data_IF_112972097343
#
_entry.id   IF_112972097343
#
_cell.length_a   1.000
_cell.length_b   1.000
_cell.length_c   1.000
_cell.angle_alpha   90.00
_cell.angle_beta   90.00
_cell.angle_gamma   90.00
#
_symmetry.space_group_name_H-M   'P 1'
#
loop_
_entity.id
_entity.type
_entity.pdbx_description
1 polymer ?
#
# COMPACT_ATOMS: atom_id res chain seq x y z
N UNK A 1 2.49 -3.77 -9.71
CA UNK A 1 2.52 -3.14 -8.07
C UNK A 1 3.94 -3.06 -7.94
N UNK A 2 4.70 -3.98 -7.75
CA UNK A 2 5.99 -3.34 -7.24
C UNK A 2 7.07 -2.64 -7.91
N UNK A 3 7.19 -2.35 -9.25
CA UNK A 3 7.52 -1.24 -10.00
C UNK A 3 7.01 -0.06 -9.89
N UNK A 4 5.47 -0.17 -9.63
CA UNK A 4 4.93 1.15 -9.06
C UNK A 4 5.72 1.79 -7.88
N UNK A 5 5.92 0.90 -7.10
CA UNK A 5 6.12 1.57 -5.17
C UNK A 5 7.50 1.82 -5.75
N UNK A 6 8.49 1.56 -6.64
CA UNK A 6 10.17 1.92 -6.94
C UNK A 6 9.95 3.02 -7.52
N UNK A 7 8.86 3.05 -8.32
CA UNK A 7 8.52 4.59 -9.09
C UNK A 7 8.15 5.84 -7.80
N UNK A 8 7.28 5.69 -6.92
CA UNK A 8 7.14 6.34 -5.88
C UNK A 8 8.04 7.16 -5.27
N UNK A 9 8.91 5.87 -4.80
CA UNK A 9 10.09 6.07 -3.74
C UNK A 9 11.06 6.84 -4.13
N UNK A 10 10.68 7.51 -6.19
CA UNK A 10 12.60 8.15 -6.79
C UNK A 10 11.85 9.89 -5.80
N UNK A 11 10.33 9.96 -5.81
CA UNK A 11 10.10 11.25 -5.06
C UNK A 11 10.05 11.21 -3.34
N UNK A 12 10.16 10.20 -2.96
CA UNK A 12 10.28 10.14 -1.35
C UNK A 12 10.89 10.80 -0.84
N UNK A 13 10.30 11.01 0.44
CA UNK A 13 11.18 12.06 1.05
C UNK A 13 12.10 10.51 1.95
N UNK A 14 13.59 10.72 3.11
CA UNK A 14 13.84 9.90 3.95
C UNK A 14 13.12 8.70 4.32
N UNK A 15 12.05 9.74 5.57
CA UNK A 15 11.17 9.23 5.79
C UNK A 15 10.20 8.13 5.50
N UNK A 16 9.70 8.52 4.40
CA UNK A 16 8.79 7.71 3.25
C UNK A 16 9.66 6.49 2.36
N UNK A 17 10.71 7.00 2.09
CA UNK A 17 11.40 5.85 1.18
C UNK A 17 11.52 4.90 1.79
N UNK A 18 12.17 4.39 3.26
CA UNK A 18 12.52 3.54 4.07
C UNK A 18 10.95 2.23 3.75
N UNK A 19 10.07 2.82 4.74
CA UNK A 19 8.66 1.71 4.64
C UNK A 19 8.48 1.02 2.92
N UNK A 20 9.15 1.98 2.47
CA UNK A 20 8.35 1.48 0.96
C UNK A 20 9.39 1.12 0.16
N UNK A 21 10.66 0.72 0.61
CA UNK A 21 11.56 0.04 0.33
C UNK A 21 11.34 -1.76 1.09
N UNK A 22 10.93 -1.56 2.06
CA UNK A 22 10.26 -2.68 2.98
C UNK A 22 9.57 -3.22 2.24
N UNK A 23 8.54 -2.78 1.80
CA UNK A 23 7.29 -3.18 0.91
C UNK A 23 7.53 -4.02 -0.07
N UNK A 24 8.73 -3.32 -1.02
CA UNK A 24 8.98 -4.14 -2.20
C UNK A 24 9.60 -5.44 -1.83
N UNK A 25 10.42 -5.16 -0.83
CA UNK A 25 11.24 -7.06 0.21
C UNK A 25 9.77 -7.47 -0.09
N UNK A 26 8.71 -7.16 0.84
CA UNK A 26 7.57 -8.33 1.26
C UNK A 26 6.52 -8.51 0.01
N UNK A 27 6.66 -7.52 -1.12
CA UNK A 27 6.04 -7.89 -2.82
C UNK A 27 6.68 -8.97 -2.94
N UNK A 28 8.13 -8.98 -3.21
CA UNK A 28 9.08 -9.92 -4.21
C UNK A 28 8.54 -11.29 -2.94
N UNK A 29 8.52 -11.43 -1.47
CA UNK A 29 8.51 -12.42 -0.95
C UNK A 29 7.09 -13.00 -1.45
N UNK A 30 5.98 -12.19 -1.60
CA UNK A 30 4.55 -12.45 -1.59
C UNK A 30 4.49 -13.47 -3.28
N UNK A 31 5.12 -12.49 -4.10
CA UNK A 31 5.22 -12.84 -5.26
C UNK A 31 5.95 -14.59 -5.70
N UNK A 32 7.17 -14.65 -4.93
CA UNK A 32 7.97 -15.42 -5.02
C UNK A 32 7.12 -16.75 -4.51
N UNK A 33 6.28 -16.71 -3.07
CA UNK A 33 5.11 -17.79 -2.86
C UNK A 33 4.32 -17.75 -4.30
N UNK A 34 3.82 -17.17 -4.59
CA UNK A 34 2.34 -17.32 -5.72
C UNK A 34 3.40 -17.81 -7.20
N UNK A 35 5.16 -17.91 -7.31
CA UNK A 35 5.31 -18.34 -8.54
C UNK A 35 5.49 -19.86 -8.09
N UNK A 36 5.48 -20.47 -6.88
CA UNK A 36 6.10 -21.58 -6.80
C UNK A 36 4.68 -22.34 -5.94
N UNK A 37 3.29 -22.57 -6.77
CA UNK A 37 2.65 -23.08 -5.69
C UNK A 37 2.44 -24.25 -5.35
N UNK A 38 3.74 -25.31 -5.05
CA UNK A 38 3.05 -26.51 -4.72
C UNK A 38 4.20 -26.87 -3.51
N UNK A 39 5.04 -25.49 -2.96
CA UNK A 39 6.34 -25.56 -2.43
C UNK A 39 5.40 -24.95 -0.87
N UNK A 40 5.99 -25.10 0.20
CA UNK A 40 5.65 -23.96 1.46
C UNK A 40 6.34 -23.49 1.86
N UNK A 41 7.07 -22.43 1.44
CA UNK A 41 7.75 -21.67 1.36
C UNK A 41 7.15 -20.31 2.19
N UNK A 42 7.51 -19.98 3.65
CA UNK A 42 6.80 -18.68 4.30
C UNK A 42 7.99 -17.63 4.57
N UNK A 43 8.06 -16.95 3.10
CA UNK A 43 8.59 -16.32 2.90
C UNK A 43 8.32 -14.89 3.29
N UNK A 44 6.85 -14.70 3.43
CA UNK A 44 6.05 -13.48 3.73
C UNK A 44 5.66 -13.80 5.37
N UNK A 45 6.23 -13.20 6.09
CA UNK A 45 5.69 -13.41 7.31
C UNK A 45 4.45 -12.61 7.96
N UNK A 46 3.53 -12.93 8.98
CA UNK A 46 2.34 -12.66 9.38
C UNK A 46 2.59 -11.16 10.66
N UNK A 47 3.77 -11.26 11.22
CA UNK A 47 4.59 -10.23 11.54
C UNK A 47 4.52 -8.62 10.28
N UNK A 48 4.51 -9.01 9.47
CA UNK A 48 4.61 -7.81 8.42
C UNK A 48 3.38 -7.36 8.04
N UNK A 49 2.61 -8.23 8.60
CA UNK A 49 0.87 -7.29 8.15
C UNK A 49 0.96 -6.24 10.08
N UNK A 50 1.38 -6.86 11.04
CA UNK A 50 1.34 -5.93 12.11
C UNK A 50 2.14 -4.61 11.87
N UNK A 51 3.28 -4.92 11.04
CA UNK A 51 4.30 -3.83 10.76
C UNK A 51 3.46 -2.85 10.25
N UNK A 52 2.88 -3.53 9.26
CA UNK A 52 1.87 -2.51 8.34
C UNK A 52 0.91 -1.08 9.01
N UNK A 53 0.04 -2.40 10.04
CA UNK A 53 -0.80 -2.05 11.38
C UNK A 53 -0.58 -0.59 11.96
N UNK A 54 0.73 -1.23 12.59
CA UNK A 54 1.75 -0.24 13.04
C UNK A 54 1.97 1.31 12.81
N UNK A 55 2.01 0.85 11.22
CA UNK A 55 2.76 2.35 10.20
C UNK A 55 1.25 3.08 10.15
N UNK A 56 -0.13 2.67 10.11
CA UNK A 56 -1.01 3.55 9.55
C UNK A 56 -1.66 3.87 10.69
N UNK A 57 -1.13 3.13 11.39
CA UNK A 57 -1.70 3.77 13.15
C UNK A 57 -0.81 5.35 13.25
N UNK A 58 0.42 5.34 13.40
CA UNK A 58 1.03 6.20 13.37
C UNK A 58 1.09 7.41 12.55
N UNK A 59 0.89 6.95 11.37
CA UNK A 59 0.52 8.30 10.17
C UNK A 59 -0.81 8.68 10.99
N UNK A 60 -1.79 7.78 10.85
CA UNK A 60 -2.90 8.51 10.87
C UNK A 60 -3.28 9.30 12.67
N UNK A 61 -2.50 8.98 13.23
CA UNK A 61 -2.41 9.75 14.53
C UNK A 61 -1.99 11.89 14.65
N UNK A 62 -1.20 11.70 13.18
CA UNK A 62 -0.57 13.13 12.72
C UNK A 62 -1.54 13.63 11.98
N UNK A 63 -2.65 13.14 11.01
CA UNK A 63 -3.70 13.37 10.66
C UNK A 63 -4.78 13.83 10.86
N UNK A 64 -5.09 15.32 10.30
CA UNK A 64 -6.87 15.40 11.06
C UNK A 64 -7.57 14.13 10.86
N UNK A 65 -8.97 14.33 11.22
CA UNK A 65 -9.93 13.23 10.36
C UNK A 65 -10.58 13.35 8.96
N UNK A 66 -11.01 12.68 7.94
CA UNK A 66 -11.27 12.65 6.54
C UNK A 66 -12.90 12.02 6.96
N UNK A 67 -13.69 13.12 6.41
CA UNK A 67 -15.21 13.04 5.93
C UNK A 67 -15.89 12.14 5.06
N UNK A 68 -14.68 12.48 3.90
CA UNK A 68 -15.06 12.70 2.58
C UNK A 68 -13.97 12.37 1.84
N UNK A 69 -14.20 11.49 0.48
CA UNK A 69 -13.45 11.21 -0.62
C UNK A 69 -12.65 11.92 -1.18
N UNK A 70 -11.09 11.67 -0.85
CA UNK A 70 -10.25 12.76 -1.34
C UNK A 70 -10.12 12.38 -3.09
N UNK A 71 -9.90 13.40 -3.79
CA UNK A 71 -9.60 13.12 -5.27
C UNK A 71 -8.11 13.05 -5.44
N UNK A 72 -7.45 11.51 -5.92
CA UNK A 72 -6.47 11.34 -6.49
C UNK A 72 -5.67 12.38 -6.87
N UNK A 73 -4.36 12.63 -6.51
CA UNK A 73 -3.64 14.02 -7.29
C UNK A 73 -2.87 14.67 -6.17
N UNK A 74 -2.14 16.01 -6.00
CA UNK A 74 -1.27 16.34 -5.31
C UNK A 74 -0.29 16.56 -5.85
N UNK A 75 1.20 16.56 -4.64
CA UNK A 75 2.39 16.70 -4.81
C UNK A 75 2.72 15.52 -5.86
N UNK A 76 3.95 15.67 -6.44
CA UNK A 76 4.15 14.70 -7.18
C UNK A 76 4.05 13.02 -6.65
N UNK A 77 4.73 13.13 -5.34
CA UNK A 77 5.29 11.29 -4.60
C UNK A 77 3.30 11.46 -4.14
N UNK A 78 2.50 11.77 -3.65
CA UNK A 78 1.55 11.52 -3.68
C UNK A 78 0.43 10.71 -4.98
N UNK A 79 0.86 11.47 -5.99
CA UNK A 79 -0.02 11.42 -6.99
C UNK A 79 0.39 9.68 -7.91
N UNK A 80 1.81 9.59 -7.45
CA UNK A 80 2.83 8.29 -7.39
C UNK A 80 2.18 7.10 -6.58
N UNK A 81 2.17 7.34 -5.78
CA UNK A 81 0.85 6.78 -4.27
C UNK A 81 -0.14 6.43 -4.33
N UNK A 82 -0.91 7.49 -5.14
CA UNK A 82 -2.49 7.10 -5.48
C UNK A 82 -2.45 6.02 -6.58
N UNK A 83 -1.53 6.13 -7.92
CA UNK A 83 -1.37 5.49 -8.58
C UNK A 83 -1.02 3.82 -7.87
N UNK A 84 0.17 3.72 -6.88
CA UNK A 84 0.22 2.24 -6.38
C UNK A 84 -0.86 1.97 -5.91
N UNK A 85 -1.25 2.31 -5.15
CA UNK A 85 -2.97 2.46 -3.82
C UNK A 85 -3.81 1.36 -5.52
N UNK A 86 -3.86 2.15 -6.44
CA UNK A 86 -5.40 1.66 -7.23
C UNK A 86 -4.31 0.35 -7.91
N UNK A 87 -3.23 0.13 -8.28
CA UNK A 87 -2.68 -0.89 -8.22
C UNK A 87 -2.78 -2.23 -7.70
N UNK A 88 -2.74 -1.61 -6.05
CA UNK A 88 -2.70 -2.38 -5.28
C UNK A 88 -4.19 -3.49 -4.72
N UNK A 89 -4.97 -2.12 -5.33
CA UNK A 89 -6.42 -2.52 -5.28
C UNK A 89 -6.45 -3.88 -6.73
N UNK A 90 -5.86 -3.15 -7.38
CA UNK A 90 -6.55 -4.36 -8.76
C UNK A 90 -5.39 -5.75 -8.12
N UNK A 91 -4.09 -5.86 -7.83
CA UNK A 91 -3.70 -7.45 -7.34
C UNK A 91 -4.58 -7.44 -6.01
N UNK A 92 -5.39 -7.17 -5.16
CA UNK A 92 -6.16 -7.61 -4.41
C UNK A 92 -7.23 -8.60 -4.83
N UNK A 93 -8.03 -7.79 -6.06
CA UNK A 93 -8.69 -8.55 -6.82
C UNK A 93 -8.20 -9.56 -7.42
N UNK A 94 -6.87 -9.70 -8.04
CA UNK A 94 -6.72 -10.83 -8.62
C UNK A 94 -5.94 -12.03 -7.66
N UNK A 95 -5.62 -11.59 -6.35
CA UNK A 95 -5.65 -12.66 -5.81
C UNK A 95 -6.23 -13.23 -4.87
N UNK A 96 -7.99 -12.63 -5.24
CA UNK A 96 -9.03 -13.13 -4.47
C UNK A 96 -9.50 -14.07 -5.87
N UNK A 97 -9.67 -14.08 -6.59
CA UNK A 97 -10.08 -14.63 -7.94
C UNK A 97 -9.23 -16.00 -8.12
N UNK A 98 -7.81 -15.69 -7.98
CA UNK A 98 -6.60 -17.13 -7.68
C UNK A 98 -7.10 -18.03 -6.54
N UNK A 99 -7.53 -16.95 -5.66
CA UNK A 99 -8.02 -17.83 -4.33
C UNK A 99 -9.16 -19.17 -4.49
N UNK A 100 -10.16 -18.85 -5.68
CA UNK A 100 -11.10 -19.58 -5.68
C UNK A 100 -10.61 -20.81 -6.42
N UNK A 101 -9.57 -20.96 -7.06
CA UNK A 101 -8.99 -22.43 -8.07
C UNK A 101 -8.15 -22.65 -7.39
N UNK A 102 -7.34 -22.10 -6.25
CA UNK A 102 -6.01 -22.91 -5.91
C UNK A 102 -5.63 -22.29 -4.72
N UNK A 103 -4.96 -22.71 -3.87
CA UNK A 103 -4.33 -22.53 -2.77
C UNK A 103 -3.74 -21.43 -2.84
N UNK A 104 -3.57 -20.61 -1.84
CA UNK A 104 -3.29 -19.11 -1.70
C UNK A 104 -2.88 -18.90 0.08
N UNK A 105 -2.10 -18.43 0.46
CA UNK A 105 -1.70 -18.31 1.56
C UNK A 105 -2.72 -17.71 2.34
N UNK A 106 -3.02 -17.29 3.57
CA UNK A 106 -4.45 -16.29 3.93
C UNK A 106 -3.88 -15.17 4.06
N UNK A 107 -2.70 -14.76 4.15
CA UNK A 107 -1.62 -13.81 4.39
C UNK A 107 -1.42 -12.93 3.39
N UNK A 108 -1.29 -13.75 1.98
CA UNK A 108 -1.48 -12.44 1.07
C UNK A 108 -2.93 -11.29 0.89
N UNK A 109 -4.05 -11.87 1.22
CA UNK A 109 -4.82 -11.26 1.15
C UNK A 109 -4.85 -10.10 1.92
N UNK A 110 -4.39 -10.50 3.13
CA UNK A 110 -4.45 -9.54 4.38
C UNK A 110 -3.25 -8.79 4.34
N UNK A 111 -2.00 -8.81 3.48
CA UNK A 111 -1.11 -8.50 3.33
C UNK A 111 -1.64 -6.84 2.24
N UNK A 112 -1.86 -7.64 1.30
CA UNK A 112 -2.21 -6.66 0.15
C UNK A 112 -3.37 -6.27 0.36
N UNK A 113 -4.33 -5.69 1.38
CA UNK A 113 -5.62 -4.77 2.15
C UNK A 113 -4.74 -4.18 2.61
N UNK A 114 -4.09 -4.27 3.73
CA UNK A 114 -3.30 -3.27 4.47
C UNK A 114 -2.46 -2.51 3.86
N UNK A 115 -1.89 -2.76 2.76
CA UNK A 115 -0.89 -1.69 1.97
C UNK A 115 -1.55 -0.84 1.40
N UNK A 116 -3.00 -1.64 1.19
CA UNK A 116 -3.60 -0.69 -0.01
C UNK A 116 -4.00 0.90 1.02
N UNK A 117 -4.20 0.21 2.23
CA UNK A 117 -4.65 1.21 3.56
C UNK A 117 -3.77 2.42 3.92
N UNK A 118 -2.58 1.42 3.78
CA UNK A 118 -1.37 2.06 4.03
C UNK A 118 -0.69 2.93 3.07
N UNK A 119 -0.93 2.83 2.10
CA UNK A 119 -0.65 3.65 0.84
C UNK A 119 -2.05 4.90 0.69
N UNK A 120 -2.71 4.82 1.51
CA UNK A 120 -3.74 5.80 1.51
C UNK A 120 -3.06 6.78 2.23
N UNK A 121 -2.80 6.35 4.04
CA UNK A 121 -2.51 7.64 4.71
C UNK A 121 -1.27 8.18 4.14
N UNK A 122 -0.20 7.61 3.34
CA UNK A 122 0.84 7.54 2.99
C UNK A 122 0.83 9.00 2.16
N UNK A 123 -0.39 8.91 0.94
CA UNK A 123 -0.47 10.07 0.39
C UNK A 123 -0.82 11.13 0.90
N UNK A 124 -1.72 11.16 2.18
CA UNK A 124 -1.97 12.21 2.93
C UNK A 124 -1.27 12.75 3.84
N UNK A 125 -0.34 12.21 3.90
CA UNK A 125 0.72 12.56 4.96
C UNK A 125 1.72 13.29 4.41
N UNK A 126 2.34 13.00 2.93
CA UNK A 126 2.44 14.14 2.36
C UNK A 126 1.97 15.21 1.79
N UNK A 127 0.85 15.33 1.56
CA UNK A 127 0.16 16.84 1.12
C UNK A 127 0.14 17.23 2.42
N UNK A 128 -0.47 16.77 3.51
CA UNK A 128 -0.45 17.49 5.09
C UNK A 128 1.13 18.01 5.17
N UNK A 129 2.12 17.15 5.11
CA UNK A 129 3.77 17.65 5.81
C UNK A 129 4.07 18.99 4.73
N UNK A 130 3.23 19.07 3.72
CA UNK A 130 3.60 20.07 2.18
C UNK A 130 2.85 21.76 3.04
N UNK A 131 1.77 21.03 3.84
CA UNK A 131 0.91 22.28 4.00
C UNK A 131 -0.35 22.66 3.05
N UNK A 132 -0.31 21.32 2.18
CA UNK A 132 -1.26 21.37 1.28
C UNK A 132 -2.42 21.08 1.87
N UNK A 133 -3.54 21.68 1.21
CA UNK A 133 -5.13 20.88 1.68
C UNK A 133 -5.44 19.81 0.38
N UNK A 134 -5.77 18.53 0.72
CA UNK A 134 -6.76 17.58 0.31
C UNK A 134 -8.13 18.20 -0.54
N UNK A 135 -8.23 18.28 -1.86
CA UNK A 135 -9.21 18.69 -2.60
C UNK A 135 -10.13 17.15 -2.45
N UNK A 136 -11.50 16.98 -2.29
CA UNK A 136 -12.41 16.26 -1.93
C UNK A 136 -13.21 16.07 -2.47
N UNK A 137 -13.91 15.36 -3.05
CA UNK A 137 -14.49 15.14 -3.70
C UNK A 137 -16.16 15.58 -3.46
N UNK A 138 -16.54 16.38 -4.30
CA UNK A 138 -18.28 16.83 -4.72
C UNK A 138 -18.85 16.49 -5.48
N UNK A 139 -20.04 15.72 -4.87
CA UNK A 139 -21.16 14.84 -5.75
C UNK A 139 -22.05 15.68 -5.83
N UNK A 140 -22.33 16.75 -5.86
CA UNK A 140 -23.52 18.00 -6.38
C UNK A 140 -23.63 18.11 -7.62
#
# INVERSE_FOLDING_TARGET
LNSIVGWARVEANKQSDKPLEEIQQDLFNLGGELAIPDVQINLLKDSRIDWLDSNIDEINALLPPLNEFVLPGGPEFTARVHIARSECRDAERAIIALSENEYVPSNHKKYINRLSDFLFVLSRLETFQKGQKEIVWKYK
#
